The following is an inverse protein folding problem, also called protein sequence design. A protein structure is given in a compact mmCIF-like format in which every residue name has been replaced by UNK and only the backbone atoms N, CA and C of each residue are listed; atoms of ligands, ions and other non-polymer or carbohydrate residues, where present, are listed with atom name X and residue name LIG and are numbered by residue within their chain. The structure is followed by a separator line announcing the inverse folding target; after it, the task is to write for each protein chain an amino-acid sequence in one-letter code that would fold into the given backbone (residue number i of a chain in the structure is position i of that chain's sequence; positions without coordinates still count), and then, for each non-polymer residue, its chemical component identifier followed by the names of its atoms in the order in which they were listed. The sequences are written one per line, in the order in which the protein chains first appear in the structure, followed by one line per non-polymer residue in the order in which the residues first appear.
data_IF_616721000530
#
_entry.id   IF_616721000530
#
_cell.length_a   1.000
_cell.length_b   1.000
_cell.length_c   1.000
_cell.angle_alpha   90.00
_cell.angle_beta   90.00
_cell.angle_gamma   90.00
#
_symmetry.space_group_name_H-M   'P 1'
#
loop_
_entity.id
_entity.type
_entity.pdbx_description
1 polymer ?
#
# COMPACT_ATOMS: atom_id res chain seq x y z
N UNK A 1 22.56 -23.01 -9.27
CA UNK A 1 21.08 -22.36 -9.38
C UNK A 1 21.33 -21.03 -9.35
N UNK A 2 20.89 -20.10 -9.83
CA UNK A 2 20.36 -18.91 -9.71
C UNK A 2 19.15 -18.73 -8.80
N UNK A 3 19.45 -18.17 -7.24
CA UNK A 3 18.82 -18.04 -6.30
C UNK A 3 17.66 -16.37 -6.20
N UNK A 4 16.67 -16.21 -7.07
CA UNK A 4 16.27 -14.99 -7.51
C UNK A 4 15.71 -14.58 -6.66
N UNK A 5 15.21 -13.90 -5.31
CA UNK A 5 15.07 -13.16 -4.74
C UNK A 5 13.41 -13.17 -5.40
N UNK A 6 12.35 -13.72 -4.64
CA UNK A 6 10.69 -12.81 -5.18
C UNK A 6 9.85 -11.62 -5.76
N UNK A 7 11.09 -10.93 -5.37
CA UNK A 7 11.30 -9.53 -5.14
C UNK A 7 11.97 -8.77 -6.39
N UNK A 8 12.82 -9.52 -6.98
CA UNK A 8 13.36 -8.64 -8.12
C UNK A 8 13.49 -9.31 -9.54
N UNK A 9 13.41 -8.73 -10.35
CA UNK A 9 12.94 -8.38 -11.83
C UNK A 9 14.21 -9.34 -12.23
N UNK A 10 14.15 -10.51 -13.02
CA UNK A 10 15.64 -11.20 -13.31
C UNK A 10 14.90 -10.77 -15.27
N UNK A 11 15.95 -9.71 -16.04
CA UNK A 11 15.93 -9.71 -17.47
C UNK A 11 15.82 -10.89 -18.22
N UNK A 12 16.29 -11.92 -17.42
CA UNK A 12 16.12 -13.47 -18.78
C UNK A 12 15.03 -13.87 -18.98
N UNK A 13 13.94 -13.72 -18.25
CA UNK A 13 12.98 -13.81 -18.39
C UNK A 13 12.27 -13.37 -19.29
N UNK A 14 12.79 -12.57 -20.32
CA UNK A 14 11.80 -11.40 -21.52
C UNK A 14 11.99 -12.29 -22.87
N UNK A 15 11.11 -12.86 -23.42
CA UNK A 15 11.50 -13.27 -24.59
C UNK A 15 11.01 -11.90 -26.07
N UNK A 16 11.38 -12.05 -26.53
CA UNK A 16 11.58 -11.03 -27.65
C UNK A 16 11.36 -12.18 -28.96
N UNK A 17 9.65 -11.79 -29.29
CA UNK A 17 9.23 -12.39 -30.57
C UNK A 17 9.55 -12.25 -31.54
N UNK A 18 9.89 -11.16 -31.93
CA UNK A 18 10.47 -10.39 -33.47
C UNK A 18 11.70 -10.48 -33.66
N UNK A 19 12.43 -10.61 -34.55
CA UNK A 19 13.44 -11.06 -35.34
C UNK A 19 14.29 -9.97 -35.48
N UNK A 20 15.46 -9.84 -35.21
CA UNK A 20 16.24 -8.87 -35.82
C UNK A 20 16.11 -7.61 -34.40
N UNK A 21 16.12 -7.79 -33.35
CA UNK A 21 16.06 -6.99 -32.16
C UNK A 21 17.20 -6.65 -31.88
N UNK A 22 18.11 -5.50 -31.68
CA UNK A 22 19.34 -5.25 -31.44
C UNK A 22 19.50 -5.10 -29.89
N UNK A 23 20.83 -4.88 -29.74
CA UNK A 23 21.19 -4.93 -28.30
C UNK A 23 20.37 -3.51 -27.70
N UNK A 24 20.52 -2.31 -28.10
CA UNK A 24 20.20 -1.20 -27.68
C UNK A 24 18.55 -1.22 -27.83
N UNK A 25 17.50 -2.17 -28.68
CA UNK A 25 16.31 -2.01 -28.12
C UNK A 25 16.06 -3.23 -26.69
N UNK A 26 16.57 -3.86 -26.72
CA UNK A 26 16.80 -4.48 -26.01
C UNK A 26 17.00 -4.29 -24.67
N UNK A 27 18.15 -3.53 -24.34
CA UNK A 27 18.38 -2.57 -22.95
C UNK A 27 17.52 -1.22 -22.66
N UNK A 28 16.59 -0.56 -24.36
CA UNK A 28 15.76 -0.06 -23.90
C UNK A 28 14.57 -0.44 -23.52
N UNK A 29 13.92 -1.51 -23.64
CA UNK A 29 12.94 -1.97 -22.92
C UNK A 29 12.83 -2.46 -21.97
N UNK A 30 14.07 -3.07 -21.46
CA UNK A 30 14.42 -3.45 -20.24
C UNK A 30 14.66 -2.43 -19.49
N UNK A 31 15.16 -1.60 -19.27
CA UNK A 31 15.25 -0.55 -18.38
C UNK A 31 13.89 0.30 -18.67
N UNK A 32 13.23 0.27 -19.29
CA UNK A 32 11.56 0.21 -19.09
C UNK A 32 10.46 -0.64 -18.31
N UNK A 33 10.82 -1.95 -18.07
CA UNK A 33 9.90 -2.60 -17.47
C UNK A 33 10.84 -2.62 -16.17
N UNK A 34 11.92 -2.76 -16.24
CA UNK A 34 12.53 -2.52 -15.00
C UNK A 34 12.20 -1.08 -13.95
N UNK A 35 11.96 0.05 -14.58
CA UNK A 35 11.36 1.17 -14.38
C UNK A 35 10.27 1.10 -14.06
N UNK A 36 9.13 1.03 -14.24
CA UNK A 36 7.90 0.56 -14.01
C UNK A 36 7.61 -0.32 -13.06
N UNK A 37 8.07 -1.75 -13.27
CA UNK A 37 8.41 -2.91 -11.53
C UNK A 37 8.83 -1.75 -10.41
N UNK A 38 9.79 -1.18 -10.28
CA UNK A 38 10.31 -0.55 -9.26
C UNK A 38 9.23 0.22 -9.06
N UNK A 39 8.99 1.10 -9.60
CA UNK A 39 7.52 2.27 -9.50
C UNK A 39 6.50 1.21 -8.76
N UNK A 40 6.33 0.53 -9.42
CA UNK A 40 5.17 -0.71 -8.41
C UNK A 40 5.24 -1.10 -7.42
N UNK A 41 6.57 -1.39 -7.12
CA UNK A 41 7.38 -2.41 -5.99
C UNK A 41 7.09 -0.95 -4.69
N UNK A 42 7.61 0.29 -4.91
CA UNK A 42 7.73 1.37 -4.23
C UNK A 42 6.56 1.99 -4.29
N UNK A 43 5.89 1.97 -4.24
CA UNK A 43 4.12 2.07 -4.29
C UNK A 43 3.69 1.11 -3.46
N UNK A 44 3.78 -0.06 -3.65
CA UNK A 44 3.14 -1.18 -2.41
C UNK A 44 4.16 -0.90 -1.14
N UNK A 45 5.76 -0.64 -1.17
CA UNK A 45 6.26 -0.01 -0.06
C UNK A 45 5.71 0.97 0.74
N UNK A 46 5.38 2.30 -0.10
CA UNK A 46 4.86 3.24 0.00
C UNK A 46 3.31 3.64 0.63
N UNK A 47 2.35 2.43 0.47
CA UNK A 47 1.41 2.14 0.51
C UNK A 47 1.63 1.65 2.37
N UNK A 48 1.00 2.81 3.19
CA UNK A 48 0.91 2.45 4.60
C UNK A 48 0.68 1.13 5.23
N UNK A 49 1.55 0.78 5.69
CA UNK A 49 1.11 -0.69 6.77
C UNK A 49 -0.25 -0.40 7.23
N UNK A 50 -1.51 -1.48 7.31
CA UNK A 50 -2.69 -1.36 7.46
C UNK A 50 -2.29 -1.27 9.82
N UNK A 51 -1.13 -0.16 10.13
CA UNK A 51 -1.55 0.13 11.32
C UNK A 51 -2.10 0.89 11.72
N UNK A 52 -2.78 1.65 13.05
CA UNK A 52 -3.91 2.39 13.41
C UNK A 52 -3.14 3.93 12.85
N UNK A 53 -4.32 3.98 11.84
CA UNK A 53 -4.22 5.57 11.56
C UNK A 53 -3.56 6.61 12.55
N UNK A 54 -3.08 7.98 12.61
CA UNK A 54 -3.44 8.90 13.09
C UNK A 54 -4.46 9.26 13.73
N UNK A 55 -5.90 9.12 13.31
CA UNK A 55 -6.81 9.27 13.53
C UNK A 55 -7.07 8.71 15.17
N UNK A 56 -6.80 7.16 14.50
CA UNK A 56 -7.36 5.85 15.83
C UNK A 56 -6.34 6.06 16.89
N UNK A 57 -5.15 6.67 16.81
CA UNK A 57 -4.35 6.73 18.08
C UNK A 57 -4.10 8.27 18.53
N UNK A 58 -5.05 8.89 17.92
CA UNK A 58 -5.50 9.56 19.07
C UNK A 58 -7.26 10.14 18.71
N UNK A 59 -8.06 9.00 19.29
CA UNK A 59 -9.34 8.75 19.40
C UNK A 59 -8.92 8.45 20.88
N UNK A 60 -9.20 9.71 21.52
CA UNK A 60 -9.41 9.22 22.74
C UNK A 60 -10.60 9.17 23.27
N UNK A 61 -11.44 8.19 24.41
CA UNK A 61 -12.43 7.80 24.54
C UNK A 61 -13.47 8.91 24.73
N UNK A 62 -14.26 8.82 23.50
CA UNK A 62 -15.10 10.53 24.01
C UNK A 62 -16.43 9.68 25.26
N UNK A 63 -16.06 10.38 26.05
CA UNK A 63 -17.24 10.73 27.76
C UNK A 63 -17.68 8.83 28.00
N UNK A 64 -17.68 9.09 29.11
CA UNK A 64 -18.05 8.07 29.98
C UNK A 64 -19.75 8.13 29.98
N UNK A 65 -20.49 6.96 29.53
CA UNK A 65 -21.89 6.89 29.79
C UNK A 65 -22.52 7.96 30.79
N UNK A 66 -22.87 8.68 30.82
CA UNK A 66 -23.37 9.09 31.91
C UNK A 66 -25.29 8.88 32.17
N UNK A 67 -24.27 8.09 33.25
CA UNK A 67 -26.05 7.10 33.82
C UNK A 67 -26.89 8.30 34.30
N UNK A 68 -27.92 8.37 33.83
CA UNK A 68 -29.26 8.77 34.88
C UNK A 68 -29.08 8.05 36.02
N UNK A 69 -29.01 8.95 37.37
CA UNK A 69 -29.26 9.20 38.45
C UNK A 69 -30.44 8.67 38.41
N UNK A 70 -30.79 7.54 39.21
CA UNK A 70 -32.57 7.32 39.71
C UNK A 70 -33.61 8.96 39.55
N UNK A 71 -34.34 8.85 38.90
CA UNK A 71 -35.21 10.22 38.76
C UNK A 71 -35.10 11.41 38.67
N UNK A 72 -34.33 11.37 37.69
CA UNK A 72 -33.61 13.41 37.16
C UNK A 72 -34.07 13.34 35.61
N UNK A 73 -34.67 12.14 34.81
CA UNK A 73 -35.15 12.70 33.66
C UNK A 73 -36.58 13.59 33.36
N UNK A 74 -37.19 14.15 34.31
CA UNK A 74 -38.73 14.46 33.56
C UNK A 74 -38.47 16.01 34.00
N UNK A 75 -38.32 17.26 33.66
CA UNK A 75 -38.14 18.21 34.22
C UNK A 75 -38.57 18.89 32.34
N UNK A 76 -39.75 18.56 32.11
CA UNK A 76 -40.17 19.29 30.76
C UNK A 76 -41.62 19.82 31.68
N UNK A 77 -42.11 20.49 32.22
CA UNK A 77 -43.22 21.10 32.62
C UNK A 77 -42.97 21.88 31.50
N UNK A 78 -44.71 22.15 30.76
CA UNK A 78 -44.91 23.20 30.04
C UNK A 78 -44.90 24.48 30.30
#
# INVERSE_FOLDING_TARGET
MPNSKPSEFDPSELVFVTTHVSDVEVSAVTAVIRGLLREESDERRAAPELGQSAWQQNQRPLREPVHPGANRWRGFTG
#
